data_IF_233194878810
#
_entry.id   IF_233194878810
#
_cell.length_a   1.000
_cell.length_b   1.000
_cell.length_c   1.000
_cell.angle_alpha   90.00
_cell.angle_beta   90.00
_cell.angle_gamma   90.00
#
_symmetry.space_group_name_H-M   'P 1'
#
loop_
_entity.id
_entity.type
_entity.pdbx_description
1 polymer ?
#
# COMPACT_ATOMS: atom_id res chain seq x y z
N UNK A 1 -17.22 -3.58 23.02
CA UNK A 1 -16.46 -3.95 21.86
C UNK A 1 -17.31 -4.46 21.41
N UNK A 2 -18.48 -3.91 20.10
CA UNK A 2 -18.88 -4.76 19.34
C UNK A 2 -18.29 -5.59 18.08
N UNK A 3 -17.02 -5.62 18.34
CA UNK A 3 -16.08 -6.41 17.02
C UNK A 3 -15.70 -7.94 17.82
N UNK A 4 -15.95 -8.11 18.71
CA UNK A 4 -16.06 -9.45 19.55
C UNK A 4 -17.27 -10.57 19.60
N UNK A 5 -18.07 -9.79 18.90
CA UNK A 5 -19.78 -10.58 18.81
C UNK A 5 -19.26 -11.53 17.58
N UNK A 6 -19.72 -12.59 17.97
CA UNK A 6 -20.19 -13.54 16.81
C UNK A 6 -20.35 -13.57 15.54
N UNK A 7 -20.98 -12.88 15.58
CA UNK A 7 -21.74 -11.76 14.23
C UNK A 7 -20.74 -10.92 13.26
N UNK A 8 -20.15 -10.30 14.22
CA UNK A 8 -18.98 -9.73 13.67
C UNK A 8 -17.68 -9.96 13.05
N UNK A 9 -17.22 -11.36 14.08
CA UNK A 9 -16.33 -12.23 13.48
C UNK A 9 -16.58 -12.93 11.98
N UNK A 10 -17.25 -13.47 11.75
CA UNK A 10 -18.45 -13.95 10.38
C UNK A 10 -17.88 -13.26 9.19
N UNK A 11 -18.08 -11.73 9.54
CA UNK A 11 -17.88 -10.81 8.53
C UNK A 11 -16.44 -9.95 8.43
N UNK A 12 -15.78 -9.83 9.53
CA UNK A 12 -14.27 -9.57 9.35
C UNK A 12 -13.64 -10.74 8.80
N UNK A 13 -14.03 -12.12 8.96
CA UNK A 13 -13.16 -13.40 8.32
C UNK A 13 -13.18 -13.07 6.50
N UNK A 14 -14.27 -12.56 6.36
CA UNK A 14 -14.49 -12.14 4.90
C UNK A 14 -13.88 -11.41 3.72
N UNK A 15 -13.13 -10.30 4.67
CA UNK A 15 -12.64 -9.39 3.89
C UNK A 15 -11.80 -9.54 3.21
N UNK A 16 -12.09 -8.88 2.01
CA UNK A 16 -10.64 -9.29 0.63
C UNK A 16 -9.24 -8.49 1.07
N UNK A 17 -8.31 -9.49 1.67
CA UNK A 17 -6.93 -8.47 1.68
C UNK A 17 -6.42 -9.09 0.58
N UNK A 18 -6.47 -9.47 -0.57
CA UNK A 18 -5.41 -9.48 -1.36
C UNK A 18 -4.66 -8.11 -2.44
N UNK A 19 -6.87 -7.20 -2.31
CA UNK A 19 -5.79 -6.20 -2.75
C UNK A 19 -4.89 -5.35 -2.06
N UNK A 20 -5.04 -5.12 -0.57
CA UNK A 20 -4.17 -4.44 0.55
C UNK A 20 -2.45 -5.37 0.57
N UNK A 21 -2.54 -6.45 0.26
CA UNK A 21 -1.63 -7.23 0.09
C UNK A 21 -0.64 -6.96 -1.38
N UNK A 22 -0.93 -6.29 -2.16
CA UNK A 22 -0.84 -6.01 -3.85
C UNK A 22 -0.42 -4.48 -3.64
N UNK A 23 -0.95 -4.14 -2.77
CA UNK A 23 -0.69 -2.49 -2.83
C UNK A 23 0.68 -2.51 -1.92
N UNK A 24 0.82 -2.68 -0.47
CA UNK A 24 1.80 -3.21 0.17
C UNK A 24 3.17 -3.80 -0.47
N UNK A 25 3.04 -4.75 -1.35
CA UNK A 25 3.78 -4.59 -2.54
C UNK A 25 4.93 -3.83 -3.24
N UNK A 26 3.74 -2.88 -3.93
CA UNK A 26 3.96 -2.34 -5.00
C UNK A 26 4.94 -1.26 -4.21
N UNK A 27 4.26 -0.64 -2.97
CA UNK A 27 4.82 0.40 -2.32
C UNK A 27 6.01 0.00 -1.76
N UNK A 28 6.38 -0.79 -1.25
CA UNK A 28 7.89 -1.89 -1.01
C UNK A 28 9.06 -1.39 -1.89
N UNK A 29 8.04 -2.50 -3.36
CA UNK A 29 9.14 -2.39 -3.99
C UNK A 29 9.29 -0.83 -4.49
N UNK A 30 8.71 0.26 -4.88
CA UNK A 30 9.09 1.41 -5.39
C UNK A 30 9.75 2.15 -4.20
N UNK A 31 9.63 2.20 -2.87
CA UNK A 31 10.45 2.59 -2.05
C UNK A 31 11.54 1.99 -2.25
N UNK A 32 12.25 0.81 -1.91
CA UNK A 32 13.35 -0.43 -2.29
C UNK A 32 14.23 0.74 -3.21
N UNK A 33 13.33 0.92 -4.66
CA UNK A 33 14.01 1.52 -5.72
C UNK A 33 14.27 2.66 -5.79
N UNK A 34 13.62 3.67 -4.87
CA UNK A 34 13.98 5.02 -4.72
C UNK A 34 15.02 5.51 -3.89
N UNK A 35 15.32 4.69 -2.49
CA UNK A 35 16.53 4.61 -2.07
C UNK A 35 17.50 4.07 -3.06
N UNK A 36 17.79 2.86 -3.74
CA UNK A 36 18.42 2.77 -4.40
C UNK A 36 19.18 3.79 -5.37
N UNK A 37 18.02 4.58 -6.25
CA UNK A 37 18.38 5.62 -7.39
C UNK A 37 19.64 6.58 -6.37
N UNK A 38 18.52 7.27 -5.16
CA UNK A 38 19.22 8.11 -4.17
C UNK A 38 20.52 7.55 -3.97
N UNK A 39 20.93 6.47 -3.69
CA UNK A 39 22.16 6.30 -3.57
C UNK A 39 23.19 6.14 -4.56
N UNK A 40 22.95 5.84 -6.04
CA UNK A 40 22.85 5.82 -7.17
C UNK A 40 23.55 7.41 -7.74
N UNK A 41 23.11 7.94 -6.91
CA UNK A 41 23.40 9.73 -7.46
C UNK A 41 22.33 10.01 -8.69
N UNK A 42 21.51 8.98 -8.64
CA UNK A 42 20.10 9.42 -10.05
C UNK A 42 19.65 10.94 -9.88
N UNK A 43 19.20 11.43 -11.14
CA UNK A 43 18.87 12.64 -11.21
C UNK A 43 17.73 12.66 -10.38
N UNK A 44 17.50 14.19 -9.31
CA UNK A 44 16.16 14.43 -8.66
C UNK A 44 14.50 13.47 -8.99
N UNK A 45 14.83 13.79 -10.28
CA UNK A 45 13.22 14.02 -11.12
C UNK A 45 13.19 12.43 -11.16
N UNK A 46 13.95 11.18 -10.96
CA UNK A 46 13.80 10.26 -10.83
C UNK A 46 13.89 8.83 -9.97
N UNK A 47 13.74 10.24 -8.93
CA UNK A 47 13.72 9.47 -7.21
C UNK A 47 12.45 10.11 -6.77
N UNK A 48 11.88 11.03 -7.47
CA UNK A 48 10.74 11.59 -7.29
C UNK A 48 9.80 11.34 -7.90
N UNK A 49 9.65 10.65 -8.88
CA UNK A 49 8.83 9.06 -9.51
C UNK A 49 8.67 8.36 -8.89
N UNK A 50 9.37 7.42 -8.05
CA UNK A 50 8.72 6.65 -7.23
C UNK A 50 8.14 7.06 -6.19
N UNK A 51 8.52 8.14 -5.46
CA UNK A 51 7.80 8.67 -4.18
C UNK A 51 6.49 9.19 -4.39
N UNK A 52 6.11 9.89 -5.67
CA UNK A 52 5.30 10.58 -5.86
C UNK A 52 4.16 9.15 -6.26
N UNK A 53 4.92 7.56 -7.01
CA UNK A 53 4.10 6.72 -7.31
C UNK A 53 3.03 6.14 -6.20
N UNK A 54 4.36 6.20 -5.32
CA UNK A 54 3.82 5.34 -3.74
C UNK A 54 2.90 7.01 -3.56
N UNK A 55 3.09 7.29 -3.34
CA UNK A 55 2.26 8.82 -2.90
C UNK A 55 0.53 8.31 -3.90
N UNK A 56 0.37 8.07 -4.99
CA UNK A 56 -0.97 7.67 -5.76
C UNK A 56 -1.01 6.77 -5.31
N UNK A 57 -0.81 5.48 -5.27
CA UNK A 57 -1.20 4.41 -4.52
C UNK A 57 -1.44 4.06 -3.30
N UNK A 58 -0.96 5.40 -1.78
CA UNK A 58 -1.67 5.48 -0.86
C UNK A 58 -3.31 6.02 -0.97
N UNK A 59 -3.35 7.36 -2.09
CA UNK A 59 -4.30 8.02 -2.17
C UNK A 59 -5.86 7.20 -2.95
N UNK A 60 -5.08 5.96 -3.46
CA UNK A 60 -6.24 4.91 -3.58
C UNK A 60 -6.90 4.04 -2.98
N UNK A 61 -8.24 4.50 -2.72
CA UNK A 61 -8.92 4.17 -1.62
C UNK A 61 -8.92 2.48 -1.90
N UNK A 62 -8.08 1.46 -0.87
CA UNK A 62 -8.03 0.24 -0.72
C UNK A 62 -9.72 -0.81 -0.18
N UNK A 63 -10.42 0.19 0.45
CA UNK A 63 -11.43 -0.41 1.39
C UNK A 63 -12.87 0.64 0.60
N UNK A 64 -13.36 -0.36 -0.42
CA UNK A 64 -14.46 -0.38 -0.73
C UNK A 64 -15.21 -1.66 -0.25
N UNK A 65 -15.76 -1.87 0.91
CA UNK A 65 -16.01 -3.28 1.56
C UNK A 65 -16.47 -3.07 3.11
N UNK A 66 -17.69 -2.08 2.38
CA UNK A 66 -18.65 -2.32 3.84
C UNK A 66 -20.25 -2.39 2.66
#
# INVERSE_FOLDING_TARGET
>A
MDYLQPENLVRLKQRNVKRKQRHALMEFALGVEGVKRFVGQEPLAHILECVLTTLALEAERLTQGY
#
